data_IF_793544847209
#
_entry.id   IF_793544847209
#
_cell.length_a   1.000
_cell.length_b   1.000
_cell.length_c   1.000
_cell.angle_alpha   90.00
_cell.angle_beta   90.00
_cell.angle_gamma   90.00
#
_symmetry.space_group_name_H-M   'P 1'
#
loop_
_entity.id
_entity.type
_entity.pdbx_description
1 polymer ?
#
# COMPACT_ATOMS: atom_id res chain seq x y z
N UNK A 1 32.14 -1.23 -0.52
CA UNK A 1 31.95 -2.66 -0.12
C UNK A 1 31.41 -1.95 1.15
N UNK A 2 30.06 -1.97 1.65
CA UNK A 2 29.38 -1.88 2.67
C UNK A 2 29.63 -2.75 3.89
N UNK A 3 29.46 -2.82 4.91
CA UNK A 3 30.05 -3.53 6.36
C UNK A 3 28.87 -4.15 7.05
N UNK A 4 28.70 -5.46 7.54
CA UNK A 4 27.75 -5.84 8.01
C UNK A 4 27.10 -5.64 9.19
N UNK A 5 27.65 -4.28 9.44
CA UNK A 5 27.00 -3.58 11.17
C UNK A 5 27.43 -2.35 11.26
N UNK A 6 26.79 -1.69 9.36
CA UNK A 6 26.31 -0.16 9.54
C UNK A 6 24.76 -0.14 10.55
N UNK A 7 24.63 0.87 11.67
CA UNK A 7 23.28 1.47 11.68
C UNK A 7 22.30 1.09 10.89
N UNK A 8 20.69 0.62 11.27
CA UNK A 8 19.96 0.52 10.21
C UNK A 8 19.60 2.05 10.85
N UNK A 9 18.97 2.69 9.21
CA UNK A 9 18.92 3.66 8.97
C UNK A 9 16.83 3.98 8.52
N UNK A 10 16.43 5.27 8.67
CA UNK A 10 14.88 5.09 8.53
C UNK A 10 14.82 5.54 6.97
N UNK A 11 15.88 5.77 6.06
CA UNK A 11 16.44 6.23 5.03
C UNK A 11 16.38 4.28 4.29
N UNK A 12 16.40 3.64 4.91
CA UNK A 12 16.57 2.62 4.46
C UNK A 12 15.28 1.47 4.26
N UNK A 13 14.14 2.37 4.87
CA UNK A 13 12.96 1.66 4.96
C UNK A 13 12.07 2.10 3.33
N UNK A 14 11.54 0.95 3.14
CA UNK A 14 10.41 1.24 2.15
C UNK A 14 8.93 0.21 2.47
N UNK A 15 8.37 1.58 2.41
CA UNK A 15 6.80 1.05 2.74
C UNK A 15 5.61 0.90 2.21
N UNK A 16 4.84 -0.45 1.87
CA UNK A 16 4.10 -0.55 1.28
C UNK A 16 2.42 -0.54 1.73
N UNK A 17 1.51 -0.15 1.04
CA UNK A 17 0.21 -0.33 1.85
C UNK A 17 -0.47 -0.74 0.14
N UNK A 18 -2.28 -0.99 0.70
CA UNK A 18 -3.06 -1.55 -0.48
C UNK A 18 -4.14 -0.85 -0.33
N UNK A 19 -4.84 -0.15 -0.98
CA UNK A 19 -6.30 0.57 -0.83
C UNK A 19 -6.64 1.02 -1.46
N UNK A 20 -8.36 0.52 -1.47
CA UNK A 20 -9.60 0.67 -2.66
C UNK A 20 -9.47 2.38 -3.08
N UNK A 21 -9.43 2.28 -4.32
CA UNK A 21 -9.99 3.71 -4.67
C UNK A 21 -11.22 3.36 -5.17
N UNK A 22 -12.55 4.29 -4.76
CA UNK A 22 -13.54 4.20 -5.89
C UNK A 22 -13.92 4.92 -7.11
N UNK A 23 -14.29 5.08 -7.83
CA UNK A 23 -14.07 5.25 -9.59
C UNK A 23 -14.87 6.79 -9.65
N UNK A 24 -15.67 7.31 -8.37
CA UNK A 24 -16.90 7.85 -8.20
C UNK A 24 -16.93 8.70 -7.19
N UNK A 25 -16.48 9.97 -6.61
CA UNK A 25 -16.82 10.36 -5.50
C UNK A 25 -18.39 10.41 -5.26
N UNK A 26 -18.49 9.77 -3.95
CA UNK A 26 -19.52 10.33 -3.15
C UNK A 26 -19.28 11.39 -2.16
N UNK A 27 -20.29 12.21 -2.68
CA UNK A 27 -20.45 13.24 -1.62
C UNK A 27 -20.38 12.82 -0.13
N UNK A 28 -19.69 13.01 0.47
CA UNK A 28 -19.91 12.51 2.29
C UNK A 28 -21.18 13.03 2.83
N UNK A 29 -22.17 12.30 3.86
CA UNK A 29 -23.48 13.11 4.19
C UNK A 29 -23.70 14.33 4.77
N UNK A 30 -22.53 14.35 4.98
CA UNK A 30 -21.85 15.44 5.59
C UNK A 30 -22.09 17.02 5.02
N UNK A 31 -22.04 16.79 3.35
CA UNK A 31 -22.30 17.71 2.64
C UNK A 31 -23.82 17.75 2.10
N UNK A 32 -24.43 17.27 2.44
CA UNK A 32 -25.62 17.33 2.26
C UNK A 32 -26.58 17.68 3.46
N UNK A 33 -25.84 18.41 4.39
CA UNK A 33 -26.27 18.91 5.39
C UNK A 33 -27.33 20.46 4.93
N UNK A 34 -27.94 20.54 5.15
CA UNK A 34 -28.98 21.51 5.02
C UNK A 34 -29.60 22.29 5.70
N UNK A 35 -29.87 23.32 6.30
CA UNK A 35 -31.26 23.56 7.34
C UNK A 35 -32.72 23.73 6.49
N UNK A 36 -33.52 22.88 6.96
CA UNK A 36 -34.87 22.85 6.32
C UNK A 36 -35.55 23.55 7.35
N UNK A 37 -36.89 24.20 7.15
CA UNK A 37 -38.16 24.42 7.77
C UNK A 37 -39.16 23.14 8.52
N UNK A 38 -39.59 23.21 9.60
CA UNK A 38 -40.52 22.20 10.40
C UNK A 38 -41.48 21.52 9.13
N UNK A 39 -41.93 22.34 8.29
CA UNK A 39 -42.59 21.67 7.55
C UNK A 39 -42.21 21.15 5.94
N UNK A 40 -40.83 21.32 5.80
CA UNK A 40 -40.23 20.70 4.59
C UNK A 40 -39.64 19.88 4.50
N UNK A 41 -39.54 19.15 3.38
CA UNK A 41 -39.00 17.71 3.29
C UNK A 41 -37.39 17.36 3.14
N UNK A 42 -36.99 16.69 4.25
CA UNK A 42 -35.40 16.60 4.20
C UNK A 42 -34.81 15.74 3.25
N UNK A 43 -33.63 16.67 2.98
CA UNK A 43 -32.74 16.38 1.43
C UNK A 43 -32.64 14.72 1.43
N UNK A 44 -33.04 14.36 0.23
CA UNK A 44 -32.89 13.01 -0.24
C UNK A 44 -31.56 12.90 -0.29
N UNK A 45 -31.06 12.07 0.41
CA UNK A 45 -29.41 11.51 -0.03
C UNK A 45 -29.42 10.03 -0.56
N UNK A 46 -28.53 10.32 -2.32
CA UNK A 46 -28.81 8.99 -2.95
C UNK A 46 -27.83 8.21 -2.02
N UNK A 47 -28.27 6.79 -1.50
CA UNK A 47 -27.31 5.37 -1.12
C UNK A 47 -26.91 4.78 -2.49
N UNK A 48 -25.84 5.47 -2.31
CA UNK A 48 -25.25 3.95 -3.71
C UNK A 48 -25.30 2.36 -3.23
N UNK A 49 -26.12 1.88 -4.04
CA UNK A 49 -25.87 -0.01 -3.86
C UNK A 49 -24.35 0.14 -3.94
N UNK A 50 -24.35 -1.62 -3.28
CA UNK A 50 -22.81 -1.97 -2.95
C UNK A 50 -21.91 -2.06 -4.23
N UNK A 51 -22.60 -2.14 -5.27
CA UNK A 51 -21.50 -2.43 -6.79
C UNK A 51 -20.97 -1.14 -6.89
N UNK A 52 -20.34 -0.56 -6.60
CA UNK A 52 -19.38 0.70 -6.82
C UNK A 52 -17.73 -0.26 -7.16
N UNK A 53 -18.05 0.47 -8.61
CA UNK A 53 -16.30 -0.31 -9.36
C UNK A 53 -15.06 0.54 -8.60
N UNK A 54 -14.38 0.04 -8.10
CA UNK A 54 -13.34 0.02 -7.32
C UNK A 54 -11.78 -0.57 -7.55
N UNK A 55 -10.77 0.11 -8.02
CA UNK A 55 -9.68 -0.42 -8.18
C UNK A 55 -8.72 -0.32 -7.05
N UNK A 56 -8.09 -1.36 -7.09
CA UNK A 56 -6.82 -1.46 -5.50
C UNK A 56 -5.62 -1.12 -5.97
N UNK A 57 -5.09 0.06 -5.38
CA UNK A 57 -3.69 0.68 -5.78
C UNK A 57 -3.31 -0.18 -4.26
N UNK A 58 -1.92 -0.16 -5.36
CA UNK A 58 -0.52 -0.98 -3.86
C UNK A 58 0.23 0.34 -4.32
N UNK A 59 0.58 0.71 -3.05
CA UNK A 59 1.55 1.79 -3.37
C UNK A 59 3.19 1.72 -2.24
N UNK A 60 4.37 1.97 -2.91
CA UNK A 60 5.28 2.40 -2.14
C UNK A 60 5.90 3.60 -2.22
N UNK A 61 6.50 3.50 -0.56
CA UNK A 61 7.11 5.17 -0.34
C UNK A 61 8.77 4.62 0.38
N UNK A 62 9.41 5.45 -0.29
CA UNK A 62 10.78 5.70 1.16
C UNK A 62 10.91 7.23 1.12
N UNK A 63 12.18 7.31 1.89
CA UNK A 63 11.94 8.55 2.57
C UNK A 63 11.93 9.85 1.19
N UNK A 64 12.67 9.81 0.39
CA UNK A 64 12.33 10.77 -0.94
C UNK A 64 11.02 10.52 -1.32
N UNK A 65 10.04 9.55 -1.19
CA UNK A 65 8.77 10.44 -1.76
C UNK A 65 8.20 8.62 -2.28
N UNK A 66 6.79 8.82 -3.62
CA UNK A 66 6.90 7.57 -4.26
C UNK A 66 7.93 6.90 -4.60
N UNK A 67 7.41 5.68 -4.77
CA UNK A 67 8.39 4.84 -5.26
C UNK A 67 7.93 3.75 -6.94
N UNK A 68 6.75 3.12 -6.25
CA UNK A 68 5.77 2.50 -7.29
C UNK A 68 4.39 2.30 -6.66
N UNK A 69 3.93 2.71 -7.72
CA UNK A 69 2.12 2.50 -7.74
C UNK A 69 2.17 1.93 -8.98
N UNK A 70 1.40 0.62 -8.23
CA UNK A 70 0.65 -0.22 -8.97
C UNK A 70 -0.89 -0.43 -8.86
N UNK A 71 -1.46 -0.73 -9.94
CA UNK A 71 -2.91 -0.84 -10.24
C UNK A 71 -3.64 -2.70 -10.10
N UNK A 72 -3.82 -3.24 -9.44
CA UNK A 72 -4.60 -4.17 -9.58
C UNK A 72 -5.70 -4.37 -10.96
N UNK A 73 -5.31 -5.49 -11.79
CA UNK A 73 -6.69 -5.05 -13.03
C UNK A 73 -7.77 -5.39 -12.32
N UNK A 74 -8.72 -4.88 -13.45
CA UNK A 74 -10.29 -5.09 -13.09
C UNK A 74 -10.59 -6.65 -12.88
N UNK A 75 -11.31 -7.12 -12.13
CA UNK A 75 -11.93 -8.75 -11.47
C UNK A 75 -10.56 -9.31 -11.34
N UNK A 76 -9.34 -9.27 -10.94
CA UNK A 76 -8.08 -9.95 -10.36
C UNK A 76 -8.71 -9.87 -8.96
N UNK A 77 -7.61 -10.66 -8.33
CA UNK A 77 -7.70 -10.83 -6.79
C UNK A 77 -5.88 -10.94 -6.63
N UNK A 78 -5.46 -10.00 -5.61
CA UNK A 78 -4.14 -9.89 -5.01
C UNK A 78 -3.77 -11.09 -4.76
N UNK A 79 -3.20 -12.00 -5.34
CA UNK A 79 -2.51 -13.35 -5.30
C UNK A 79 -1.21 -13.06 -4.77
N UNK A 80 -0.61 -14.51 -3.70
CA UNK A 80 1.07 -13.93 -3.43
C UNK A 80 1.96 -14.00 -4.88
N UNK A 81 1.43 -14.32 -6.09
CA UNK A 81 2.17 -14.97 -6.77
C UNK A 81 2.31 -13.41 -8.16
N UNK A 82 0.74 -12.86 -8.04
CA UNK A 82 0.83 -11.44 -8.71
C UNK A 82 1.71 -10.56 -7.73
N UNK A 83 1.37 -10.49 -6.24
CA UNK A 83 2.21 -9.65 -5.48
C UNK A 83 3.94 -9.59 -5.72
N UNK A 84 4.58 -11.04 -6.08
CA UNK A 84 5.75 -11.12 -6.33
C UNK A 84 6.32 -10.77 -7.64
N UNK A 85 5.18 -11.05 -8.34
CA UNK A 85 5.67 -11.13 -10.17
C UNK A 85 5.49 -9.52 -10.89
N UNK A 86 4.47 -8.78 -10.18
CA UNK A 86 4.37 -7.60 -10.69
C UNK A 86 4.59 -6.58 -9.51
N UNK A 87 4.53 -6.69 -8.49
CA UNK A 87 4.18 -5.58 -7.13
C UNK A 87 5.92 -5.74 -6.47
N UNK A 88 6.08 -6.70 -6.57
CA UNK A 88 7.82 -6.51 -5.42
C UNK A 88 8.93 -6.60 -6.56
N UNK A 89 9.07 -7.17 -7.83
CA UNK A 89 9.51 -6.86 -9.05
C UNK A 89 9.97 -5.44 -9.44
N UNK A 90 8.72 -4.59 -9.85
CA UNK A 90 8.95 -3.56 -10.27
C UNK A 90 9.85 -2.70 -8.61
N UNK A 91 9.19 -3.16 -7.47
CA UNK A 91 10.08 -2.51 -6.31
C UNK A 91 11.65 -2.77 -6.18
N UNK A 92 11.72 -3.74 -6.60
CA UNK A 92 13.27 -4.04 -6.72
C UNK A 92 13.85 -3.46 -7.69
N UNK A 93 13.40 -3.02 -8.68
CA UNK A 93 13.71 -2.59 -10.21
C UNK A 93 13.94 -0.96 -9.56
N UNK A 94 12.91 -0.32 -9.32
CA UNK A 94 12.87 0.93 -8.69
C UNK A 94 14.10 1.23 -7.53
N UNK A 95 14.09 0.29 -6.73
CA UNK A 95 15.01 0.35 -5.64
C UNK A 95 16.56 0.52 -6.23
N UNK A 96 16.97 -0.18 -7.21
CA UNK A 96 17.95 -0.38 -8.33
C UNK A 96 18.37 1.00 -9.01
N UNK A 97 17.25 1.37 -9.51
CA UNK A 97 17.61 2.16 -10.24
C UNK A 97 17.47 3.78 -9.50
N UNK A 98 16.78 3.85 -8.26
CA UNK A 98 17.13 5.28 -7.45
C UNK A 98 18.57 5.13 -6.29
N UNK A 99 18.84 3.90 -5.92
CA UNK A 99 19.88 3.22 -5.73
C UNK A 99 21.28 2.16 -6.21
N UNK A 100 21.85 2.56 -7.58
CA UNK A 100 22.61 2.22 -8.13
C UNK A 100 23.70 1.06 -6.86
N UNK A 101 24.32 1.70 -6.35
CA UNK A 101 25.53 1.21 -5.48
C UNK A 101 25.23 1.25 -4.49
N UNK A 102 24.17 0.51 -4.01
CA UNK A 102 23.62 0.04 -2.51
C UNK A 102 22.77 -0.75 -2.90
N UNK A 103 23.19 -2.48 -2.02
CA UNK A 103 22.92 -3.44 -2.11
C UNK A 103 21.11 -3.27 -2.26
N UNK A 104 20.56 -4.17 -2.24
CA UNK A 104 18.73 -4.37 -2.80
C UNK A 104 18.59 -5.16 -0.75
N UNK A 105 20.39 -6.13 0.27
CA UNK A 105 20.07 -6.15 0.84
C UNK A 105 19.80 -5.80 2.15
N UNK A 106 19.68 -4.30 1.76
CA UNK A 106 20.37 -3.01 3.12
C UNK A 106 18.76 -2.63 3.42
N UNK A 107 17.58 -3.12 2.44
CA UNK A 107 16.30 -2.53 2.44
C UNK A 107 15.72 -2.78 3.17
N UNK A 108 15.06 -2.12 4.25
CA UNK A 108 13.71 -2.45 5.13
C UNK A 108 12.34 -2.61 4.83
N UNK A 109 12.32 -3.41 4.40
CA UNK A 109 10.28 -3.28 3.84
C UNK A 109 9.32 -3.74 5.23
N UNK A 110 8.84 -2.74 5.26
CA UNK A 110 7.33 -2.21 6.26
C UNK A 110 5.87 -2.63 4.94
N UNK A 111 5.47 -3.70 5.26
CA UNK A 111 4.32 -3.96 4.69
C UNK A 111 3.29 -4.43 5.31
N UNK A 112 2.08 -4.54 5.05
CA UNK A 112 0.80 -4.87 6.23
C UNK A 112 1.25 -6.46 6.22
N UNK A 113 0.34 -7.06 6.59
CA UNK A 113 0.47 -8.75 7.29
C UNK A 113 -1.02 -9.26 6.70
N UNK A 114 -1.01 -8.96 5.59
CA UNK A 114 -2.12 -9.59 4.74
C UNK A 114 -1.80 -11.49 4.17
N UNK A 115 -2.95 -11.67 3.82
CA UNK A 115 -2.34 -13.29 3.30
C UNK A 115 -1.86 -13.53 2.11
N UNK A 116 -1.28 -12.44 1.14
CA UNK A 116 -1.02 -12.62 0.15
C UNK A 116 0.64 -12.08 0.42
N UNK A 117 1.28 -11.65 1.11
CA UNK A 117 2.40 -10.70 1.58
C UNK A 117 2.84 -11.60 2.66
N UNK A 118 2.04 -12.35 3.85
CA UNK A 118 2.68 -13.50 4.26
C UNK A 118 3.42 -14.88 3.51
N UNK A 119 2.70 -14.87 2.58
CA UNK A 119 2.33 -16.44 1.81
C UNK A 119 4.22 -16.52 1.69
N UNK A 120 4.18 -18.22 1.73
CA UNK A 120 5.47 -18.79 1.24
C UNK A 120 6.21 -18.21 0.02
N UNK A 121 5.35 -18.46 -1.19
CA UNK A 121 5.87 -17.53 -2.32
C UNK A 121 6.92 -16.04 -2.22
N UNK A 122 6.10 -15.25 -0.97
CA UNK A 122 6.71 -14.12 -1.16
C UNK A 122 7.64 -13.80 -0.04
N UNK A 123 7.78 -14.46 1.13
CA UNK A 123 8.81 -14.70 2.16
C UNK A 123 9.90 -15.04 1.60
N UNK A 124 9.75 -16.21 0.96
CA UNK A 124 10.88 -16.73 -0.24
C UNK A 124 11.62 -15.55 -1.10
N UNK A 125 10.73 -14.82 -2.04
CA UNK A 125 11.07 -13.98 -2.28
C UNK A 125 12.03 -12.77 -2.02
N UNK A 126 11.64 -12.84 -0.99
CA UNK A 126 12.28 -11.32 0.24
C UNK A 126 13.08 -11.70 0.29
N UNK A 127 13.63 -13.05 0.55
CA UNK A 127 14.71 -13.86 1.24
C UNK A 127 15.71 -13.78 0.33
N UNK A 128 15.45 -14.31 -0.84
CA UNK A 128 16.01 -14.44 -2.29
C UNK A 128 17.06 -12.90 -2.28
N UNK A 129 16.01 -11.52 -2.01
CA UNK A 129 17.10 -10.49 -2.48
C UNK A 129 17.31 -9.84 -1.61
N UNK A 130 17.45 -10.60 -0.09
CA UNK A 130 18.02 -9.90 0.53
C UNK A 130 16.97 -9.07 1.75
N UNK A 131 16.23 -8.79 1.50
CA UNK A 131 15.41 -7.82 1.76
C UNK A 131 14.64 -8.25 3.19
N UNK A 132 15.29 -7.20 4.14
CA UNK A 132 14.62 -7.54 5.57
C UNK A 132 13.20 -7.35 5.66
N UNK A 133 12.44 -8.14 6.09
CA UNK A 133 11.01 -7.47 7.14
C UNK A 133 10.65 -6.87 7.89
N UNK A 134 10.44 -5.52 8.06
CA UNK A 134 10.36 -4.95 9.47
C UNK A 134 8.86 -5.80 9.99
N UNK A 135 8.69 -6.06 11.12
CA UNK A 135 7.38 -6.38 11.84
C UNK A 135 6.14 -5.41 12.10
N UNK A 136 5.53 -5.57 11.74
CA UNK A 136 3.95 -4.78 11.49
C UNK A 136 3.12 -5.10 12.35
N UNK A 137 2.93 -4.90 14.04
CA UNK A 137 1.56 -5.58 14.61
C UNK A 137 0.58 -5.41 14.07
N UNK A 138 -0.75 -6.50 14.55
CA UNK A 138 -1.94 -6.75 14.04
C UNK A 138 -2.77 -5.54 14.37
N UNK A 139 -3.18 -5.13 13.41
CA UNK A 139 -4.31 -3.93 13.46
C UNK A 139 -4.04 -2.06 14.38
N UNK A 140 -2.62 -2.35 13.83
CA UNK A 140 -1.47 -0.87 14.06
C UNK A 140 -1.99 -0.04 12.91
N UNK A 141 -2.72 0.38 12.48
CA UNK A 141 -2.64 1.37 11.07
C UNK A 141 -2.47 3.23 11.87
N UNK A 142 -2.36 3.25 13.07
CA UNK A 142 -1.24 4.26 14.01
C UNK A 142 -0.15 4.23 13.43
N UNK A 143 0.31 3.19 13.48
CA UNK A 143 2.02 2.60 13.58
C UNK A 143 2.68 2.55 12.11
N UNK A 144 1.55 2.44 11.00
CA UNK A 144 1.89 2.44 9.44
C UNK A 144 1.30 3.84 8.39
N UNK A 145 2.78 4.59 8.51
CA UNK A 145 2.38 6.23 7.57
C UNK A 145 1.29 5.70 6.80
N UNK A 146 0.98 5.08 5.76
CA UNK A 146 0.15 5.15 4.63
C UNK A 146 -1.54 5.00 5.03
N UNK A 147 -2.09 5.29 5.98
CA UNK A 147 -3.52 4.61 6.65
C UNK A 147 -4.27 6.02 6.87
N UNK A 148 -3.66 7.59 6.58
CA UNK A 148 -3.75 8.68 7.09
C UNK A 148 -4.18 9.53 5.62
#
# INVERSE_FOLDING_TARGET
>A
MFEPHDPKRLSDIVKGDETWFPFFIIPPKRLNRMWVDGQEDRPVVFRPRFQREKRMFTVFFNYSGPLVVEILPQDTTMTATYYVQNVLSHVKSAINEQRPNVSTSRTLLLHDNTGPQKARATTQYLRELGIQVLLQPAYSPDLAPCNF
#
